data_IF_525397863631
#
_entry.id   IF_525397863631
#
_cell.length_a   1.000
_cell.length_b   1.000
_cell.length_c   1.000
_cell.angle_alpha   90.00
_cell.angle_beta   90.00
_cell.angle_gamma   90.00
#
_symmetry.space_group_name_H-M   'P 1'
#
loop_
_entity.id
_entity.type
_entity.pdbx_description
1 polymer ?
#
# COMPACT_ATOMS: atom_id res chain seq x y z
N UNK A 1 -6.36 35.67 -40.70
CA UNK A 1 -5.13 35.54 -40.07
C UNK A 1 -5.42 34.90 -38.74
N UNK A 2 -4.80 33.88 -38.12
CA UNK A 2 -5.36 33.71 -37.19
C UNK A 2 -3.88 33.92 -36.16
N UNK A 3 -3.31 34.05 -35.49
CA UNK A 3 -2.23 34.75 -34.51
C UNK A 3 -2.15 33.15 -33.53
N UNK A 4 -1.18 32.28 -34.21
CA UNK A 4 -1.28 31.33 -32.98
C UNK A 4 0.05 31.89 -31.50
N UNK A 5 -0.86 32.17 -30.30
CA UNK A 5 0.40 32.25 -29.16
C UNK A 5 0.63 30.93 -29.05
N UNK A 6 2.41 31.20 -29.48
CA UNK A 6 2.99 30.19 -28.82
C UNK A 6 2.87 30.06 -27.29
N UNK A 7 2.09 29.37 -26.41
CA UNK A 7 1.94 29.11 -25.06
C UNK A 7 3.74 28.92 -24.50
N UNK A 8 4.42 29.90 -24.39
CA UNK A 8 5.67 29.73 -23.57
C UNK A 8 5.48 28.50 -22.33
N UNK A 9 6.43 27.61 -22.82
CA UNK A 9 7.06 26.68 -21.48
C UNK A 9 7.46 27.52 -20.50
N UNK A 10 7.45 26.86 -18.96
CA UNK A 10 7.50 27.70 -18.13
C UNK A 10 9.22 27.42 -17.74
N UNK A 11 10.24 27.91 -17.70
CA UNK A 11 11.26 28.00 -17.77
C UNK A 11 11.36 26.92 -16.55
N UNK A 12 11.71 25.79 -16.27
CA UNK A 12 12.27 25.32 -15.15
C UNK A 12 13.63 25.91 -14.66
N UNK A 13 13.20 26.64 -13.80
CA UNK A 13 14.53 27.36 -13.05
C UNK A 13 15.79 26.09 -12.46
N UNK A 14 16.62 26.55 -13.17
CA UNK A 14 17.73 25.15 -13.01
C UNK A 14 17.61 25.31 -11.32
N UNK A 15 17.19 24.00 -11.14
CA UNK A 15 16.92 23.54 -9.68
C UNK A 15 18.42 23.21 -9.10
N UNK A 16 18.93 23.22 -8.63
CA UNK A 16 20.40 22.75 -7.77
C UNK A 16 20.31 21.38 -8.32
N UNK A 17 21.22 21.36 -8.65
CA UNK A 17 22.01 20.40 -9.67
C UNK A 17 21.74 18.40 -9.14
N UNK A 18 21.02 18.06 -9.91
CA UNK A 18 20.39 16.48 -9.27
C UNK A 18 21.65 15.87 -8.66
N UNK A 19 21.57 15.11 -7.90
CA UNK A 19 22.65 14.62 -7.13
C UNK A 19 22.90 13.21 -7.49
N UNK A 20 24.18 12.68 -7.67
CA UNK A 20 24.45 11.72 -8.04
C UNK A 20 24.05 10.43 -7.34
N UNK A 21 23.17 10.02 -6.15
CA UNK A 21 22.07 9.75 -6.06
C UNK A 21 20.78 9.74 -6.66
N UNK A 22 20.51 10.71 -6.64
CA UNK A 22 19.02 10.84 -7.65
C UNK A 22 19.03 10.35 -8.02
N UNK A 23 20.35 10.68 -9.07
CA UNK A 23 20.32 9.96 -10.83
C UNK A 23 20.82 8.92 -10.66
N UNK A 24 21.53 7.82 -9.86
CA UNK A 24 21.51 6.86 -9.82
C UNK A 24 19.96 5.49 -9.78
N UNK A 25 19.57 6.40 -8.40
CA UNK A 25 18.48 5.66 -8.37
C UNK A 25 17.12 6.18 -9.22
N UNK A 26 17.16 6.99 -9.91
CA UNK A 26 16.44 7.20 -11.43
C UNK A 26 16.58 6.05 -12.19
N UNK A 27 17.84 6.10 -12.69
CA UNK A 27 18.73 5.11 -13.76
C UNK A 27 18.04 3.34 -12.99
N UNK A 28 18.66 2.94 -11.99
CA UNK A 28 17.77 1.96 -11.89
C UNK A 28 16.55 1.93 -11.87
N UNK A 29 15.35 2.87 -10.89
CA UNK A 29 14.25 2.47 -11.14
C UNK A 29 13.78 2.31 -12.92
N UNK A 30 14.33 3.54 -13.69
CA UNK A 30 13.61 2.86 -15.81
C UNK A 30 14.47 2.09 -15.79
N UNK A 31 15.61 1.62 -15.11
CA UNK A 31 16.17 0.11 -15.86
C UNK A 31 15.51 -0.93 -15.45
N UNK A 32 15.09 -0.88 -13.88
CA UNK A 32 14.61 -2.34 -13.57
C UNK A 32 12.95 -2.38 -14.50
N UNK A 33 12.93 -3.63 -15.02
CA UNK A 33 12.04 -4.29 -15.68
C UNK A 33 10.56 -4.58 -14.57
N UNK A 34 9.38 -3.82 -14.84
CA UNK A 34 8.06 -4.24 -13.78
C UNK A 34 7.98 -5.20 -13.39
N UNK A 35 7.15 -6.03 -12.51
CA UNK A 35 6.87 -7.14 -12.34
C UNK A 35 5.65 -7.43 -11.09
N UNK A 36 4.93 -8.10 -11.37
CA UNK A 36 3.88 -8.43 -10.57
C UNK A 36 4.37 -9.45 -9.21
N UNK A 37 4.15 -8.80 -7.90
CA UNK A 37 4.47 -9.63 -6.63
C UNK A 37 3.56 -9.78 -5.63
N UNK A 38 3.59 -11.38 -5.56
CA UNK A 38 2.30 -11.66 -5.07
C UNK A 38 2.07 -11.92 -3.68
N UNK A 39 3.18 -11.65 -2.80
CA UNK A 39 3.16 -11.45 -1.02
C UNK A 39 2.20 -11.01 -0.41
N UNK A 40 1.65 -9.49 -0.90
CA UNK A 40 0.95 -9.25 -0.35
C UNK A 40 -0.53 -9.68 -0.60
N UNK A 41 -0.60 -10.01 -1.56
CA UNK A 41 -2.21 -11.02 -1.42
C UNK A 41 -2.19 -12.32 -0.88
N UNK A 42 -1.38 -12.96 -1.26
CA UNK A 42 -1.27 -14.33 0.08
C UNK A 42 -1.46 -13.89 1.34
N UNK A 43 -0.54 -12.96 1.66
CA UNK A 43 -0.58 -12.28 3.27
C UNK A 43 -1.65 -11.75 3.78
N UNK A 44 -2.59 -11.21 2.63
CA UNK A 44 -4.24 -10.86 2.70
C UNK A 44 -4.73 -11.74 2.78
N UNK A 45 -4.86 -13.20 1.97
CA UNK A 45 -5.84 -13.90 2.03
C UNK A 45 -5.61 -14.71 3.31
N UNK A 46 -4.97 -14.68 3.77
CA UNK A 46 -3.98 -15.61 5.37
C UNK A 46 -4.80 -14.45 6.47
N UNK A 47 -4.82 -13.24 6.32
CA UNK A 47 -5.32 -12.32 7.89
C UNK A 47 -7.03 -12.50 7.48
N UNK A 48 -7.53 -12.73 6.26
CA UNK A 48 -8.67 -12.74 5.99
C UNK A 48 -9.07 -14.29 6.60
N UNK A 49 -8.60 -15.41 6.12
CA UNK A 49 -8.88 -16.76 6.57
C UNK A 49 -8.79 -17.12 8.20
N UNK A 50 -8.10 -16.16 8.68
CA UNK A 50 -7.87 -15.93 9.98
C UNK A 50 -8.63 -15.06 10.86
N UNK A 51 -8.96 -14.00 10.43
CA UNK A 51 -9.96 -13.05 11.03
C UNK A 51 -11.21 -13.37 10.69
N UNK A 52 -11.89 -13.09 9.31
CA UNK A 52 -12.90 -12.92 8.92
C UNK A 52 -14.37 -13.41 9.55
N UNK A 53 -15.12 -13.06 9.87
CA UNK A 53 -16.40 -13.53 10.77
C UNK A 53 -15.98 -13.98 12.61
N UNK A 54 -15.09 -13.18 13.04
CA UNK A 54 -14.65 -13.43 14.27
C UNK A 54 -15.09 -11.79 14.93
N UNK A 55 -14.43 -10.94 14.25
CA UNK A 55 -14.29 -9.55 14.71
C UNK A 55 -15.10 -8.35 13.40
N UNK A 56 -15.65 -7.17 14.06
CA UNK A 56 -15.73 -5.94 13.42
C UNK A 56 -15.56 -5.85 12.02
N UNK A 57 -15.67 -5.08 10.94
CA UNK A 57 -15.41 -5.25 9.38
C UNK A 57 -14.42 -3.83 9.76
N UNK A 58 -14.58 -3.23 10.39
CA UNK A 58 -13.27 -2.53 10.32
C UNK A 58 -12.14 -2.80 11.39
N UNK A 59 -12.32 -3.78 12.38
CA UNK A 59 -10.98 -4.28 13.10
C UNK A 59 -10.76 -5.25 12.23
N UNK A 60 -11.38 -5.85 11.29
CA UNK A 60 -10.67 -6.98 10.25
C UNK A 60 -9.95 -5.99 9.14
N UNK A 61 -10.27 -5.00 8.73
CA UNK A 61 -9.45 -4.32 8.08
C UNK A 61 -8.12 -3.61 8.56
N UNK A 62 -7.71 -3.54 9.77
CA UNK A 62 -6.89 -3.02 10.50
C UNK A 62 -6.25 -4.30 11.00
N UNK A 63 -6.78 -5.67 11.41
CA UNK A 63 -5.99 -6.60 11.61
C UNK A 63 -4.76 -7.25 10.52
N UNK A 64 -5.73 -6.98 9.40
CA UNK A 64 -5.21 -7.36 8.10
C UNK A 64 -3.92 -6.32 7.38
N UNK A 65 -4.14 -5.14 8.03
CA UNK A 65 -2.92 -4.08 7.78
C UNK A 65 -1.39 -4.58 8.67
N UNK A 66 -2.46 -4.86 10.28
CA UNK A 66 -0.92 -4.86 10.96
C UNK A 66 -0.64 -6.75 10.76
N UNK A 67 -0.91 -7.57 9.95
CA UNK A 67 -0.90 -8.81 9.51
C UNK A 67 0.29 -8.79 8.29
N UNK A 68 -0.09 -7.97 7.66
CA UNK A 68 0.33 -7.72 6.07
C UNK A 68 1.54 -6.96 6.68
N UNK A 69 1.99 -5.60 7.84
CA UNK A 69 2.89 -5.10 8.17
C UNK A 69 4.24 -5.59 9.14
N UNK A 70 3.14 -6.56 9.94
CA UNK A 70 4.25 -7.66 10.61
C UNK A 70 4.97 -8.31 9.72
N UNK A 71 4.62 -9.28 8.74
CA UNK A 71 5.01 -10.13 7.94
C UNK A 71 5.76 -10.29 6.59
N UNK A 72 5.65 -8.90 5.89
CA UNK A 72 5.59 -8.65 5.01
C UNK A 72 7.34 -8.58 4.57
N UNK A 73 7.82 -9.19 3.41
CA UNK A 73 9.07 -8.63 3.24
C UNK A 73 9.46 -7.51 3.38
N UNK A 74 10.96 -7.21 3.57
CA UNK A 74 11.18 -5.45 3.76
C UNK A 74 12.76 -5.51 3.15
N UNK A 75 13.16 -4.63 2.61
CA UNK A 75 14.41 -4.36 1.94
C UNK A 75 14.74 -3.14 2.08
N UNK A 76 15.98 -2.76 2.11
CA UNK A 76 16.42 -1.07 1.77
C UNK A 76 17.95 -1.31 0.98
N UNK A 77 17.75 -0.85 -0.22
CA UNK A 77 18.75 -0.61 -1.29
C UNK A 77 19.96 1.05 -0.79
N UNK A 78 20.81 0.12 -1.85
CA UNK A 78 21.75 0.69 -1.57
C UNK A 78 21.60 2.54 -2.16
N UNK A 79 21.77 3.14 -1.08
CA UNK A 79 21.32 4.72 -1.61
C UNK A 79 19.96 5.20 -1.40
N UNK A 80 19.13 4.62 -1.19
CA UNK A 80 17.72 4.83 -0.40
C UNK A 80 17.73 5.37 0.85
N UNK A 81 16.90 6.91 1.45
CA UNK A 81 16.95 7.14 2.59
C UNK A 81 15.77 7.39 2.64
N UNK A 82 14.54 7.25 1.92
CA UNK A 82 12.73 6.67 2.45
C UNK A 82 12.80 5.36 2.35
N UNK A 83 12.51 4.58 3.05
CA UNK A 83 12.22 3.34 2.91
C UNK A 83 10.35 2.71 2.99
N UNK A 84 10.18 1.69 2.46
CA UNK A 84 8.67 1.32 2.36
C UNK A 84 8.11 0.99 1.45
N UNK A 85 9.00 0.39 0.63
CA UNK A 85 8.60 -0.42 -0.73
C UNK A 85 7.16 -1.40 -0.54
N UNK A 86 6.02 -0.71 -1.44
CA UNK A 86 5.45 -1.66 -1.36
C UNK A 86 5.37 -2.69 -1.90
N UNK A 87 6.28 -3.66 -3.06
CA UNK A 87 6.82 -5.16 -2.85
C UNK A 87 8.14 -5.10 -2.33
N UNK A 88 9.23 -5.89 -3.01
CA UNK A 88 10.37 -6.19 -2.43
C UNK A 88 11.78 -5.41 -3.26
N UNK A 89 11.51 -4.29 -3.97
CA UNK A 89 12.06 -3.78 -4.82
C UNK A 89 11.34 -2.37 -5.60
N UNK A 90 12.56 -2.13 -5.93
CA UNK A 90 11.96 -0.87 -7.33
C UNK A 90 10.59 -1.44 -8.24
N UNK A 91 9.84 -0.84 -9.04
CA UNK A 91 9.17 -1.19 -10.24
C UNK A 91 8.13 -2.39 -9.69
N UNK A 92 8.09 -3.34 -8.36
CA UNK A 92 7.78 -4.58 -7.79
C UNK A 92 6.09 -4.22 -7.41
N UNK A 93 5.30 -4.63 -8.18
CA UNK A 93 3.63 -4.28 -7.79
C UNK A 93 2.90 -5.12 -7.39
N UNK A 94 2.41 -4.77 -6.16
CA UNK A 94 1.58 -5.65 -5.22
C UNK A 94 0.13 -5.87 -5.89
N UNK A 95 -0.33 -6.59 -6.21
CA UNK A 95 -1.64 -7.27 -6.60
C UNK A 95 -2.83 -6.85 -5.29
N UNK A 96 -4.15 -6.42 -5.50
CA UNK A 96 -4.63 -5.99 -4.15
C UNK A 96 -6.19 -6.82 -4.55
N UNK A 97 -6.48 -8.17 -4.50
CA UNK A 97 -7.65 -9.21 -4.49
C UNK A 97 -8.42 -8.50 -4.10
N UNK A 98 -8.63 -8.11 -3.04
CA UNK A 98 -10.19 -7.67 -2.08
C UNK A 98 -10.41 -6.64 -2.87
N UNK A 99 -9.66 -5.85 -3.84
CA UNK A 99 -10.35 -4.83 -4.37
C UNK A 99 -11.01 -5.69 -5.91
N UNK A 100 -10.01 -6.36 -6.73
CA UNK A 100 -9.96 -6.77 -7.76
C UNK A 100 -9.10 -7.67 -7.86
N UNK A 101 -9.58 -9.05 -7.96
CA UNK A 101 -9.08 -10.61 -7.93
C UNK A 101 -8.65 -10.72 -9.87
N UNK A 102 -7.60 -10.66 -9.96
CA UNK A 102 -7.14 -10.76 -11.24
C UNK A 102 -7.50 -12.72 -11.62
N UNK A 103 -7.92 -12.95 -12.89
CA UNK A 103 -7.53 -14.15 -13.74
C UNK A 103 -6.45 -14.46 -13.91
N UNK A 104 -5.94 -15.61 -14.16
CA UNK A 104 -4.74 -16.10 -14.51
C UNK A 104 -4.39 -15.64 -16.00
N UNK A 105 -5.67 -15.16 -16.98
CA UNK A 105 -5.42 -14.93 -17.97
C UNK A 105 -5.17 -13.29 -17.96
N UNK A 106 -5.85 -12.80 -16.88
CA UNK A 106 -5.20 -11.18 -17.09
C UNK A 106 -4.16 -10.76 -16.50
N UNK A 107 -3.20 -11.85 -15.53
CA UNK A 107 -1.94 -11.86 -15.13
C UNK A 107 -1.02 -12.11 -16.74
N UNK A 108 -1.84 -13.35 -17.33
CA UNK A 108 -0.59 -13.40 -18.72
C UNK A 108 -0.70 -12.33 -19.70
N UNK A 109 -2.03 -11.44 -19.83
CA UNK A 109 -1.93 -10.39 -20.73
C UNK A 109 -1.39 -8.48 -20.27
N UNK A 110 -1.20 -9.18 -19.26
CA UNK A 110 -0.30 -8.04 -18.38
C UNK A 110 1.16 -7.98 -18.55
N UNK A 111 1.71 -10.02 -18.39
CA UNK A 111 3.45 -9.90 -19.33
C UNK A 111 3.35 -9.73 -20.82
N UNK A 112 2.47 -9.86 -21.37
CA UNK A 112 2.14 -10.02 -23.06
C UNK A 112 2.25 -8.69 -23.50
N UNK A 113 1.56 -7.61 -22.44
CA UNK A 113 1.91 -6.09 -23.06
C UNK A 113 2.79 -5.40 -23.79
N UNK A 114 2.71 -4.38 -24.86
CA UNK A 114 3.71 -3.84 -25.68
C UNK A 114 4.29 -2.60 -25.14
N UNK A 115 3.02 -2.04 -23.83
CA UNK A 115 3.63 -0.30 -23.66
C UNK A 115 3.28 -1.09 -21.95
N UNK A 116 4.17 -0.96 -20.53
CA UNK A 116 3.50 -1.00 -19.23
C UNK A 116 3.47 -2.36 -18.98
N UNK A 117 4.20 -3.77 -19.75
CA UNK A 117 4.65 -5.17 -19.62
C UNK A 117 4.64 -4.84 -17.80
N UNK A 118 4.23 -5.65 -16.87
CA UNK A 118 4.72 -5.86 -15.86
C UNK A 118 4.87 -7.77 -16.10
N UNK A 119 6.58 -8.15 -16.06
CA UNK A 119 6.65 -9.81 -15.82
C UNK A 119 5.68 -10.26 -15.15
N UNK A 120 5.40 -11.89 -15.35
CA UNK A 120 4.20 -13.06 -14.32
C UNK A 120 5.31 -13.66 -14.43
N UNK A 121 5.48 -14.72 -13.29
CA UNK A 121 6.43 -15.66 -13.68
C UNK A 121 5.34 -16.99 -13.21
N UNK A 122 5.77 -18.19 -13.77
CA UNK A 122 4.98 -19.55 -13.47
C UNK A 122 4.78 -19.46 -12.35
N UNK A 123 4.90 -19.62 -11.09
CA UNK A 123 5.05 -19.40 -9.69
C UNK A 123 3.94 -18.59 -9.49
N UNK A 124 3.85 -17.14 -9.71
CA UNK A 124 3.18 -16.23 -9.83
C UNK A 124 1.32 -16.61 -10.18
N UNK A 125 1.74 -17.35 -11.32
CA UNK A 125 0.40 -17.84 -11.96
C UNK A 125 0.00 -18.71 -10.71
N UNK A 126 0.43 -19.95 -10.95
CA UNK A 126 0.28 -20.73 -10.12
C UNK A 126 -0.06 -20.67 -8.33
N UNK A 127 0.66 -19.24 -7.97
CA UNK A 127 0.17 -19.01 -6.39
C UNK A 127 -1.52 -17.90 -6.50
N UNK A 128 -1.67 -17.35 -7.90
CA UNK A 128 -3.06 -17.14 -8.20
C UNK A 128 -3.79 -18.36 -8.54
N UNK A 129 -3.87 -18.93 -8.96
CA UNK A 129 -4.64 -20.16 -8.83
C UNK A 129 -5.30 -20.89 -8.15
N UNK A 130 -3.83 -21.23 -7.53
CA UNK A 130 -4.02 -22.16 -5.90
C UNK A 130 -4.71 -21.52 -4.90
N UNK A 131 -4.31 -20.24 -4.78
CA UNK A 131 -4.80 -19.24 -3.74
C UNK A 131 -5.62 -18.53 -3.41
N UNK A 132 -5.13 -17.79 -4.27
CA UNK A 132 -5.83 -16.19 -4.69
C UNK A 132 -7.22 -16.40 -4.88
N UNK A 133 -7.26 -17.17 -5.81
CA UNK A 133 -8.87 -17.07 -6.87
C UNK A 133 -9.33 -17.79 -6.10
N UNK A 134 -9.30 -19.01 -5.34
CA UNK A 134 -10.42 -19.94 -4.31
C UNK A 134 -10.90 -19.45 -3.53
N UNK A 135 -10.35 -18.72 -3.24
CA UNK A 135 -10.37 -17.27 -1.83
C UNK A 135 -11.20 -16.02 -2.42
N UNK A 136 -10.91 -15.13 -3.54
CA UNK A 136 -11.25 -13.99 -3.72
C UNK A 136 -12.11 -13.39 -4.78
N UNK A 137 -12.38 -14.39 -5.93
CA UNK A 137 -13.72 -14.18 -7.03
C UNK A 137 -14.44 -13.82 -6.66
N UNK A 138 -15.01 -14.55 -5.58
CA UNK A 138 -16.93 -13.69 -5.05
C UNK A 138 -16.76 -13.20 -3.84
N UNK A 139 -15.46 -12.86 -3.53
CA UNK A 139 -15.41 -11.55 -2.06
C UNK A 139 -14.52 -10.35 -2.65
N UNK A 140 -14.49 -10.28 -3.77
CA UNK A 140 -13.67 -8.76 -4.34
C UNK A 140 -14.83 -7.88 -4.14
N UNK A 141 -14.80 -6.66 -4.21
CA UNK A 141 -15.00 -5.13 -4.60
C UNK A 141 -15.89 -5.36 -5.84
N UNK A 142 -14.92 -5.64 -6.48
CA UNK A 142 -15.03 -5.75 -8.29
C UNK A 142 -16.50 -6.71 -8.25
N UNK A 143 -16.37 -7.80 -7.73
CA UNK A 143 -17.09 -9.10 -8.10
C UNK A 143 -18.43 -8.65 -7.22
N UNK A 144 -18.59 -8.15 -6.59
CA UNK A 144 -19.79 -7.39 -5.64
C UNK A 144 -20.44 -6.57 -6.34
N UNK A 145 -20.30 -5.65 -7.13
CA UNK A 145 -20.27 -4.19 -7.83
C UNK A 145 -21.17 -4.72 -8.82
N UNK A 146 -20.29 -6.05 -9.54
CA UNK A 146 -20.92 -6.31 -11.08
C UNK A 146 -21.70 -6.96 -10.65
N UNK A 147 -22.23 -8.05 -9.72
CA UNK A 147 -23.21 -8.77 -9.27
C UNK A 147 -24.75 -7.81 -8.87
N UNK A 148 -23.87 -6.61 -8.43
CA UNK A 148 -25.61 -5.98 -8.29
C UNK A 148 -25.97 -5.17 -9.25
N UNK A 149 -25.45 -5.14 -10.74
CA UNK A 149 -25.39 -4.12 -11.50
C UNK A 149 -27.19 -5.00 -12.16
N UNK A 150 -27.43 -4.13 -12.79
CA UNK A 150 -28.50 -4.98 -13.85
C UNK A 150 -27.50 -5.61 -15.21
N UNK A 151 -28.69 -5.94 -15.65
CA UNK A 151 -27.95 -6.78 -17.20
C UNK A 151 -27.60 -5.73 -18.41
N UNK A 152 -28.56 -4.95 -18.48
CA UNK A 152 -27.92 -3.70 -19.66
C UNK A 152 -26.62 -2.87 -19.10
N UNK A 153 -26.56 -2.58 -17.61
CA UNK A 153 -25.19 -2.35 -17.05
C UNK A 153 -24.21 -3.48 -17.23
N UNK A 154 -24.05 -4.24 -16.86
CA UNK A 154 -23.48 -5.12 -17.56
C UNK A 154 -23.16 -5.36 -18.87
N UNK A 155 -23.89 -5.17 -20.00
CA UNK A 155 -23.44 -5.18 -21.27
C UNK A 155 -22.84 -4.29 -21.85
N UNK A 156 -23.34 -3.10 -21.19
CA UNK A 156 -22.61 -1.56 -21.71
C UNK A 156 -21.07 -1.74 -20.31
N UNK A 157 -20.61 -2.29 -19.82
CA UNK A 157 -19.56 -2.55 -19.50
C UNK A 157 -18.49 -3.66 -20.29
N UNK A 158 -19.14 -4.48 -20.69
CA UNK A 158 -18.88 -5.43 -21.55
C UNK A 158 -18.24 -5.23 -22.62
N UNK A 159 -19.18 -3.85 -23.12
CA UNK A 159 -19.00 -3.27 -24.50
C UNK A 159 -17.89 -2.07 -24.45
N UNK A 160 -17.61 -1.87 -23.42
CA UNK A 160 -16.61 -0.85 -22.93
C UNK A 160 -16.86 0.43 -22.81
N UNK A 161 -18.32 0.98 -22.93
CA UNK A 161 -18.98 1.94 -22.55
C UNK A 161 -18.32 3.24 -21.47
N UNK A 162 -18.00 1.93 -20.20
CA UNK A 162 -17.77 2.59 -19.02
C UNK A 162 -16.47 1.36 -18.38
N UNK A 163 -15.93 1.40 -17.50
CA UNK A 163 -14.78 0.96 -17.20
C UNK A 163 -15.16 0.71 -15.40
N UNK A 164 -14.47 -0.43 -15.05
CA UNK A 164 -14.66 -0.40 -13.76
C UNK A 164 -13.46 0.62 -12.68
N UNK A 165 -14.09 1.59 -12.38
CA UNK A 165 -13.19 2.60 -11.70
C UNK A 165 -13.36 2.77 -10.87
N UNK A 166 -14.19 2.01 -9.74
CA UNK A 166 -14.56 2.58 -8.63
C UNK A 166 -13.72 1.48 -7.60
N UNK A 167 -12.66 0.44 -7.96
CA UNK A 167 -11.95 -0.58 -7.13
C UNK A 167 -10.77 0.38 -7.29
N UNK A 168 -10.17 1.72 -8.33
CA UNK A 168 -9.10 2.18 -8.49
C UNK A 168 -9.02 3.28 -8.14
N UNK A 169 -10.27 4.08 -7.39
CA UNK A 169 -10.41 5.44 -7.12
C UNK A 169 -10.83 5.37 -5.71
N UNK A 170 -9.53 5.35 -4.77
CA UNK A 170 -9.59 5.44 -3.41
C UNK A 170 -9.49 7.47 -3.54
N UNK A 171 -10.20 8.09 -2.60
CA UNK A 171 -10.14 9.65 -3.08
C UNK A 171 -8.66 9.57 -1.95
N UNK A 172 -8.01 10.21 -2.85
CA UNK A 172 -6.31 11.00 -2.96
C UNK A 172 -6.06 11.35 -1.04
N UNK A 173 -6.37 11.02 -0.26
CA UNK A 173 -6.36 11.36 1.16
C UNK A 173 -4.87 11.37 2.21
N UNK A 174 -4.80 12.69 2.26
CA UNK A 174 -3.43 12.58 3.00
C UNK A 174 -4.03 12.04 4.86
N UNK A 175 -2.74 11.18 5.10
CA UNK A 175 -3.25 10.45 6.33
C UNK A 175 -3.45 12.09 7.12
N UNK A 176 -4.31 11.44 7.93
CA UNK A 176 -4.03 12.65 9.47
C UNK A 176 -4.55 14.43 9.21
N UNK A 177 -4.37 14.55 7.89
CA UNK A 177 -4.70 15.81 7.07
C UNK A 177 -3.29 16.74 7.88
N UNK A 178 -3.29 17.84 8.60
CA UNK A 178 -2.57 18.98 8.89
C UNK A 178 -1.92 17.99 10.39
N UNK A 179 -2.67 17.60 11.17
CA UNK A 179 -2.44 16.80 12.21
C UNK A 179 -1.33 16.12 12.45
N UNK A 180 -1.13 15.42 11.39
CA UNK A 180 0.02 14.51 11.29
C UNK A 180 1.53 15.19 11.29
N UNK A 181 1.70 16.61 11.32
CA UNK A 181 2.54 17.69 11.59
C UNK A 181 3.06 17.82 12.66
N UNK A 182 1.63 17.39 13.68
CA UNK A 182 1.65 17.64 14.95
C UNK A 182 1.97 17.30 16.11
N UNK A 183 1.41 15.94 15.89
CA UNK A 183 1.23 14.57 16.23
C UNK A 183 1.94 13.21 16.12
N UNK A 184 2.63 12.48 16.48
CA UNK A 184 2.90 11.09 15.82
C UNK A 184 1.95 10.55 16.58
N UNK A 185 1.92 9.05 16.15
CA UNK A 185 0.78 8.14 16.06
C UNK A 185 0.15 7.55 17.62
N UNK A 186 1.65 7.53 18.50
CA UNK A 186 1.71 7.21 19.94
C UNK A 186 0.53 8.14 20.53
N UNK A 187 0.55 9.64 19.87
CA UNK A 187 -0.60 10.98 20.77
C UNK A 187 -1.89 10.28 20.21
N UNK A 188 -1.80 10.40 18.88
CA UNK A 188 -3.31 9.75 18.69
C UNK A 188 -3.58 8.10 19.12
N UNK A 189 -3.04 7.64 19.37
CA UNK A 189 -3.08 6.57 20.53
C UNK A 189 -3.51 6.62 21.96
N UNK A 190 -3.29 7.55 22.55
CA UNK A 190 -3.88 8.43 24.10
C UNK A 190 -4.89 9.13 23.86
N UNK A 191 -5.03 10.11 22.27
CA UNK A 191 -6.53 10.51 22.23
C UNK A 191 -7.76 9.62 22.05
N UNK A 192 -7.00 8.61 21.14
CA UNK A 192 -8.38 7.03 21.52
C UNK A 192 -8.27 6.45 22.43
N UNK A 193 -7.42 6.12 23.63
CA UNK A 193 -8.18 5.67 24.87
C UNK A 193 -8.67 6.55 25.35
N UNK A 194 -8.54 8.03 25.64
CA UNK A 194 -9.28 9.11 26.09
C UNK A 194 -11.10 8.87 25.62
N UNK A 195 -10.92 8.59 24.47
CA UNK A 195 -12.25 8.78 23.52
C UNK A 195 -13.09 7.60 23.67
N UNK A 196 -12.15 6.35 23.66
CA UNK A 196 -13.26 5.38 23.99
C UNK A 196 -13.63 5.15 25.75
N UNK A 197 -13.02 5.73 26.72
CA UNK A 197 -13.71 6.36 28.30
C UNK A 197 -14.51 7.39 27.84
N UNK A 198 -14.66 7.86 27.22
CA UNK A 198 -16.31 9.18 27.30
C UNK A 198 -17.29 8.24 26.43
N UNK A 199 -17.07 6.92 25.92
CA UNK A 199 -18.11 6.40 25.35
C UNK A 199 -18.97 6.02 26.05
N UNK A 200 -20.77 6.66 25.54
CA UNK A 200 -21.65 6.49 26.49
C UNK A 200 -22.95 5.65 25.86
N UNK A 201 -22.72 4.15 26.85
CA UNK A 201 -23.58 3.04 26.07
C UNK A 201 -24.87 2.72 26.45
N UNK A 202 -25.02 3.77 27.30
CA UNK A 202 -26.43 3.41 27.69
C UNK A 202 -27.06 4.74 26.93
N UNK A 203 -26.76 5.95 26.26
CA UNK A 203 -27.11 7.10 25.53
C UNK A 203 -27.09 7.11 24.76
N UNK A 204 -25.94 6.87 23.90
CA UNK A 204 -25.23 6.76 22.65
C UNK A 204 -25.47 5.51 22.00
N UNK A 205 -26.54 5.63 20.98
CA UNK A 205 -26.53 4.52 19.84
C UNK A 205 -26.12 3.72 19.17
N UNK A 206 -25.19 4.80 18.83
CA UNK A 206 -23.50 4.52 18.16
C UNK A 206 -22.49 4.21 18.64
N UNK A 207 -22.50 3.91 19.71
CA UNK A 207 -21.05 3.58 21.04
C UNK A 207 -20.42 2.49 20.89
N UNK A 208 -21.27 1.20 20.10
CA UNK A 208 -20.53 0.22 19.73
C UNK A 208 -19.88 0.35 18.58
N UNK A 209 -20.29 1.17 17.67
CA UNK A 209 -20.13 1.40 16.52
C UNK A 209 -18.58 2.22 16.13
N UNK A 210 -18.74 3.33 17.30
CA UNK A 210 -17.65 4.06 17.73
C UNK A 210 -16.54 3.36 18.67
N UNK A 211 -16.88 2.31 19.23
CA UNK A 211 -15.68 1.69 20.32
C UNK A 211 -15.12 0.91 18.92
N UNK A 212 -15.87 0.18 17.95
CA UNK A 212 -15.17 -0.38 16.81
C UNK A 212 -14.13 -0.08 15.75
N UNK A 213 -14.81 1.15 15.88
CA UNK A 213 -13.77 2.28 14.81
C UNK A 213 -12.21 2.83 15.85
N UNK A 214 -12.90 3.21 16.42
CA UNK A 214 -11.94 3.38 17.84
C UNK A 214 -10.19 2.59 17.91
N UNK A 215 -11.17 1.05 18.12
CA UNK A 215 -10.02 -0.46 18.33
C UNK A 215 -9.82 -0.43 16.67
N UNK A 216 -10.36 -0.07 15.66
CA UNK A 216 -9.71 -0.62 14.07
C UNK A 216 -8.73 0.54 14.27
N UNK A 217 -8.74 1.90 14.68
CA UNK A 217 -7.61 2.65 14.58
C UNK A 217 -6.57 2.48 15.20
N UNK A 218 -7.00 2.01 16.54
CA UNK A 218 -5.38 1.95 17.05
C UNK A 218 -4.44 0.72 17.38
N UNK A 219 -5.45 -0.13 15.75
CA UNK A 219 -4.91 -1.92 15.97
C UNK A 219 -4.38 -1.21 14.26
N UNK A 220 -4.47 0.29 13.81
CA UNK A 220 -3.53 0.73 12.36
C UNK A 220 -2.67 1.31 12.59
N UNK A 221 -2.72 2.01 14.04
CA UNK A 221 -1.48 3.19 14.10
C UNK A 221 -0.45 1.93 14.74
N UNK A 222 -0.72 1.19 15.30
CA UNK A 222 0.24 -0.19 15.89
C UNK A 222 1.21 -0.54 14.84
N UNK A 223 0.06 -1.16 13.27
CA UNK A 223 0.66 -1.73 12.69
C UNK A 223 1.87 -0.47 11.62
N UNK A 224 1.44 -0.01 11.70
CA UNK A 224 2.31 1.84 11.07
C UNK A 224 3.72 1.23 11.90
N UNK A 225 3.63 1.57 13.64
CA UNK A 225 4.70 1.59 14.27
C UNK A 225 5.63 0.17 14.11
N UNK A 226 5.11 -1.02 14.35
CA UNK A 226 5.65 -2.02 13.73
C UNK A 226 6.44 -2.42 12.75
N UNK A 227 5.82 -1.61 11.40
CA UNK A 227 6.86 -1.89 9.69
C UNK A 227 8.09 -0.74 10.08
N UNK A 228 7.77 0.53 11.01
CA UNK A 228 8.94 1.71 10.88
C UNK A 228 9.92 0.75 12.47
N UNK A 229 9.58 -0.02 13.21
CA UNK A 229 10.22 -0.64 13.98
C UNK A 229 11.44 -1.73 13.19
N UNK A 230 10.80 -2.51 12.28
CA UNK A 230 10.86 -3.60 12.04
C UNK A 230 12.08 -3.08 10.66
N UNK A 231 11.80 -1.80 9.78
CA UNK A 231 13.03 -0.74 8.77
C UNK A 231 13.85 -0.73 9.69
N UNK A 232 13.93 0.14 11.18
CA UNK A 232 15.21 0.57 11.89
C UNK A 232 15.55 -0.62 12.52
N UNK A 233 15.54 -1.64 12.60
CA UNK A 233 16.06 -3.07 12.90
C UNK A 233 17.10 -3.71 11.94
N UNK A 234 16.24 -3.55 10.72
CA UNK A 234 16.85 -4.30 9.53
C UNK A 234 17.80 -3.02 9.13
N UNK A 235 17.88 -1.40 9.06
CA UNK A 235 18.68 -0.63 8.96
C UNK A 235 19.75 -0.68 9.60
N UNK A 236 19.81 -0.76 11.28
CA UNK A 236 21.13 -1.34 12.32
C UNK A 236 21.91 -2.28 11.99
N UNK A 237 21.23 -3.38 11.28
CA UNK A 237 21.76 -4.73 11.07
C UNK A 237 22.44 -4.58 9.77
N UNK A 238 22.11 -3.86 8.72
CA UNK A 238 22.85 -3.49 7.93
C UNK A 238 23.75 -3.08 7.96
N UNK A 239 24.11 -1.39 8.62
CA UNK A 239 25.24 -0.84 9.36
C UNK A 239 26.43 -1.27 9.61
N UNK A 240 26.16 -2.43 10.81
CA UNK A 240 27.08 -3.00 11.55
C UNK A 240 27.65 -3.97 9.76
N UNK A 241 27.46 -4.12 9.30
CA UNK A 241 28.00 -4.83 8.21
C UNK A 241 28.83 -4.13 7.51
N UNK A 242 28.17 -3.17 7.26
CA UNK A 242 28.80 -2.17 6.46
C UNK A 242 30.04 -1.38 6.04
N UNK A 243 30.86 -1.67 5.14
CA UNK A 243 32.02 -1.83 4.83
C UNK A 243 32.30 0.04 4.38
N UNK A 244 31.38 0.64 3.84
CA UNK A 244 31.28 2.02 2.83
C UNK A 244 31.28 2.90 3.93
N UNK A 245 31.59 4.23 4.38
CA UNK A 245 31.58 4.54 5.07
C UNK A 245 30.39 5.61 5.37
N UNK A 246 30.00 6.13 3.91
CA UNK A 246 28.80 6.71 4.08
C UNK A 246 27.43 5.90 3.42
N UNK A 247 27.38 5.36 3.35
CA UNK A 247 26.18 4.42 3.25
C UNK A 247 26.17 4.01 4.57
N UNK A 248 26.84 3.25 5.47
CA UNK A 248 26.95 3.39 6.83
C UNK A 248 25.97 4.40 7.95
N UNK A 249 26.72 5.45 7.29
CA UNK A 249 25.87 6.95 8.00
C UNK A 249 24.23 6.88 7.81
N UNK A 250 24.52 6.72 6.32
CA UNK A 250 22.61 6.84 5.47
C UNK A 250 21.51 6.04 5.96
N UNK A 251 22.24 4.52 6.58
CA UNK A 251 21.32 3.22 7.17
C UNK A 251 21.23 3.79 8.82
N UNK A 252 22.09 4.45 9.50
CA UNK A 252 21.65 4.88 10.60
C UNK A 252 20.92 6.08 10.92
N UNK A 253 20.81 6.87 9.75
CA UNK A 253 19.58 7.98 9.53
C UNK A 253 18.38 6.74 9.86
N UNK A 254 18.77 6.40 8.32
CA UNK A 254 17.11 5.39 8.04
C UNK A 254 16.83 4.70 9.64
N UNK A 255 17.74 4.46 10.36
CA UNK A 255 17.26 3.36 11.91
C UNK A 255 17.01 4.54 12.91
N UNK A 256 17.15 5.55 12.83
CA UNK A 256 17.10 6.89 13.66
C UNK A 256 15.60 7.20 13.40
N UNK A 257 15.24 7.78 12.30
CA UNK A 257 14.35 8.11 11.58
C UNK A 257 12.70 7.22 11.75
N UNK A 258 13.21 5.78 11.50
CA UNK A 258 12.44 4.97 11.75
C UNK A 258 11.99 4.62 12.83
N UNK A 259 12.85 4.63 14.01
CA UNK A 259 12.33 4.77 15.32
C UNK A 259 11.73 6.04 15.69
N UNK A 260 11.58 7.22 15.18
CA UNK A 260 10.93 8.44 15.49
C UNK A 260 9.57 8.52 14.92
N UNK A 261 9.86 8.88 13.65
CA UNK A 261 8.92 9.89 12.53
C UNK A 261 7.32 8.92 12.90
N UNK A 262 6.99 6.60 12.82
CA UNK A 262 5.72 6.48 13.43
C UNK A 262 5.41 6.95 14.54
N UNK A 263 6.23 7.41 15.73
CA UNK A 263 6.20 7.40 17.06
C UNK A 263 5.17 8.70 17.50
#
# INVERSE_FOLDING_TARGET
MAVQERVQEPRVQEAHGVTERVRRLREESLNTQPRIYMERALLETEAYEQYEGTVSVPELRALTLRHYFSKKSISIHKGELIVGEKGDGPQSAPTFPELCCHTVEDMKVMDQRELIRFAVTEEDLRLQQERVIPFWEKRSIRHRILSSMSEEWKAAYECGIFTEFMEQRGPGHTVGSDKIYQKGFADYQEDIRRAMKDLDFLRDPEALRKKEELSAMMIAYDAIMILGKRYGELARRMAAEETDPQWRADLFTIAENCAVVPA
#
